data_IF_826074957401
#
_entry.id   IF_826074957401
#
_cell.length_a   1.000
_cell.length_b   1.000
_cell.length_c   1.000
_cell.angle_alpha   90.00
_cell.angle_beta   90.00
_cell.angle_gamma   90.00
#
_symmetry.space_group_name_H-M   'P 1'
#
loop_
_entity.id
_entity.type
_entity.pdbx_description
1 polymer ?
#
# COMPACT_ATOMS: atom_id res chain seq x y z
N UNK A 1 -11.91 17.75 9.16
CA UNK A 1 -12.44 18.32 10.27
C UNK A 1 -12.68 19.68 10.53
N UNK A 2 -14.34 20.26 10.84
CA UNK A 2 -14.70 21.37 11.06
C UNK A 2 -13.75 22.07 11.89
N UNK A 3 -13.63 23.04 11.25
CA UNK A 3 -13.25 24.19 12.42
C UNK A 3 -14.07 24.38 13.31
N UNK A 4 -15.16 24.43 13.12
CA UNK A 4 -16.65 24.87 14.79
C UNK A 4 -15.95 23.79 15.80
N UNK A 5 -15.83 22.44 15.21
CA UNK A 5 -15.51 21.57 16.58
C UNK A 5 -14.14 21.40 17.32
N UNK A 6 -12.91 22.17 16.64
CA UNK A 6 -11.84 22.80 17.34
C UNK A 6 -12.02 23.62 18.06
N UNK A 7 -12.77 24.59 17.34
CA UNK A 7 -13.21 26.10 18.35
C UNK A 7 -14.14 25.81 19.61
N UNK A 8 -15.05 24.91 19.42
CA UNK A 8 -16.15 24.81 20.46
C UNK A 8 -14.93 23.96 21.64
N UNK A 9 -14.13 22.93 21.35
CA UNK A 9 -13.62 22.29 22.19
C UNK A 9 -12.36 23.31 23.13
N UNK A 10 -11.68 24.09 22.30
CA UNK A 10 -10.84 25.22 22.67
C UNK A 10 -11.73 25.87 23.75
N UNK A 11 -12.54 26.85 23.18
CA UNK A 11 -13.57 27.55 24.54
C UNK A 11 -14.27 27.32 25.01
N UNK A 12 -14.39 25.34 25.05
CA UNK A 12 -15.39 24.76 26.18
C UNK A 12 -14.26 24.32 27.36
N UNK A 13 -12.67 24.29 26.90
CA UNK A 13 -11.79 23.75 27.82
C UNK A 13 -11.31 25.11 28.28
N UNK A 14 -11.13 25.89 28.01
CA UNK A 14 -11.03 27.93 28.64
C UNK A 14 -11.64 28.06 29.56
N UNK A 15 -13.03 27.61 29.12
CA UNK A 15 -13.96 28.10 30.18
C UNK A 15 -14.30 27.27 31.84
N UNK A 16 -13.22 26.26 31.98
CA UNK A 16 -12.71 25.14 32.93
C UNK A 16 -13.69 23.52 32.98
N UNK A 17 -14.88 23.79 31.80
CA UNK A 17 -15.80 22.54 31.61
C UNK A 17 -14.62 21.21 31.32
N UNK A 18 -15.49 20.17 31.99
CA UNK A 18 -14.37 19.23 32.28
C UNK A 18 -14.60 17.96 30.75
N UNK A 19 -13.60 17.78 30.53
CA UNK A 19 -13.73 16.79 28.81
C UNK A 19 -15.01 16.20 29.03
N UNK A 20 -15.33 15.06 30.05
CA UNK A 20 -16.25 14.17 30.23
C UNK A 20 -17.59 15.56 29.67
N UNK A 21 -18.12 16.48 30.60
CA UNK A 21 -19.23 17.03 29.66
C UNK A 21 -19.22 17.57 28.48
N UNK A 22 -18.13 18.08 27.96
CA UNK A 22 -17.92 17.99 26.74
C UNK A 22 -18.12 17.45 25.74
N UNK A 23 -17.77 15.45 25.95
CA UNK A 23 -18.03 14.97 24.90
C UNK A 23 -19.28 14.42 25.36
N UNK A 24 -20.33 14.52 25.85
CA UNK A 24 -21.42 14.18 26.24
C UNK A 24 -22.26 14.88 25.19
N UNK A 25 -22.10 16.25 25.78
CA UNK A 25 -22.67 17.93 24.57
C UNK A 25 -22.60 17.07 23.29
N UNK A 26 -21.29 17.08 22.68
CA UNK A 26 -21.17 17.16 21.30
C UNK A 26 -22.07 15.53 20.67
N UNK A 27 -21.82 14.65 21.88
CA UNK A 27 -22.21 13.12 21.36
C UNK A 27 -23.99 13.52 20.54
N UNK A 28 -24.48 14.51 21.93
CA UNK A 28 -26.00 14.30 21.64
C UNK A 28 -26.23 15.17 20.21
N UNK A 29 -25.01 16.05 20.30
CA UNK A 29 -25.27 17.06 19.09
C UNK A 29 -24.97 16.25 17.89
N UNK A 30 -24.98 15.04 18.02
CA UNK A 30 -24.42 14.03 16.58
C UNK A 30 -23.27 13.68 15.99
N UNK A 31 -22.10 14.50 17.21
CA UNK A 31 -21.33 14.28 16.79
C UNK A 31 -20.23 13.18 16.41
N UNK A 32 -19.10 11.71 15.85
CA UNK A 32 -19.19 10.87 15.83
C UNK A 32 -18.11 11.00 17.33
N UNK A 33 -18.22 9.53 17.56
CA UNK A 33 -17.32 9.59 18.96
C UNK A 33 -15.94 9.38 18.33
N UNK A 34 -15.03 8.86 16.84
CA UNK A 34 -14.05 9.15 16.42
C UNK A 34 -13.51 10.58 16.19
N UNK A 35 -14.76 11.93 16.04
CA UNK A 35 -14.16 13.02 15.78
C UNK A 35 -13.98 13.86 17.01
N UNK A 36 -14.36 12.97 17.99
CA UNK A 36 -14.36 13.82 19.41
C UNK A 36 -13.42 13.23 20.18
N UNK A 37 -13.03 11.98 19.95
CA UNK A 37 -11.47 11.61 20.87
C UNK A 37 -10.64 12.44 20.25
N UNK A 38 -9.96 12.39 18.79
CA UNK A 38 -9.48 12.97 17.83
C UNK A 38 -9.47 14.37 17.94
N UNK A 39 -10.40 15.24 18.15
CA UNK A 39 -10.58 16.74 19.00
C UNK A 39 -10.19 16.95 20.39
N UNK A 40 -10.64 16.10 21.07
CA UNK A 40 -9.91 16.21 23.05
C UNK A 40 -8.63 16.23 22.63
N UNK A 41 -8.49 14.58 22.00
CA UNK A 41 -6.88 14.61 22.01
C UNK A 41 -5.85 15.76 21.64
N UNK A 42 -6.08 16.21 21.10
CA UNK A 42 -5.98 17.89 20.13
C UNK A 42 -5.38 18.90 21.62
N UNK A 43 -5.53 18.42 22.05
CA UNK A 43 -5.18 19.35 23.93
C UNK A 43 -4.65 18.37 24.52
N UNK A 44 -3.69 19.12 25.19
CA UNK A 44 -2.47 18.45 26.51
C UNK A 44 -3.50 18.71 27.86
N UNK A 45 -3.74 17.14 28.57
CA UNK A 45 -4.07 17.25 29.88
C UNK A 45 -3.36 18.09 30.86
N UNK A 46 -2.61 19.47 31.16
CA UNK A 46 -1.48 20.14 31.53
C UNK A 46 -2.75 21.23 32.45
N UNK A 47 -2.51 21.57 33.61
CA UNK A 47 -2.92 22.46 34.67
C UNK A 47 -2.28 23.48 34.37
N UNK A 48 -3.07 24.45 33.31
CA UNK A 48 -2.70 24.98 32.31
C UNK A 48 -3.76 26.63 32.62
N UNK A 49 -3.62 27.78 32.38
CA UNK A 49 -4.67 28.64 32.73
C UNK A 49 -5.23 28.47 31.08
N UNK A 50 -4.86 28.08 30.24
CA UNK A 50 -5.33 27.88 28.39
C UNK A 50 -4.86 26.81 28.15
N UNK A 51 -6.43 26.24 27.68
CA UNK A 51 -5.81 24.80 26.35
C UNK A 51 -5.10 24.88 25.58
N UNK A 52 -3.76 24.25 26.37
CA UNK A 52 -2.35 23.62 25.54
C UNK A 52 -2.59 23.10 24.16
N UNK A 53 -2.18 23.45 22.80
CA UNK A 53 -2.66 23.04 22.14
C UNK A 53 -1.50 21.56 21.93
N UNK A 54 -1.53 20.41 21.69
CA UNK A 54 -0.21 19.43 21.21
C UNK A 54 -0.16 19.61 19.68
N UNK A 55 1.40 19.02 19.80
CA UNK A 55 1.88 19.62 18.16
C UNK A 55 1.34 18.89 17.52
N UNK A 56 0.26 19.42 16.35
CA UNK A 56 -0.11 18.36 15.23
C UNK A 56 1.20 17.52 14.10
N UNK A 57 1.30 16.37 14.24
CA UNK A 57 2.84 15.89 13.85
C UNK A 57 2.79 16.17 12.35
N UNK A 58 3.65 16.84 11.91
CA UNK A 58 4.36 17.00 10.90
C UNK A 58 4.98 15.84 10.73
N UNK A 59 5.15 14.81 10.67
CA UNK A 59 5.24 13.24 10.67
C UNK A 59 4.31 12.70 9.21
N UNK A 60 3.33 12.59 9.09
CA UNK A 60 1.73 12.44 8.29
C UNK A 60 2.40 12.65 7.12
N UNK A 61 2.87 13.15 6.47
CA UNK A 61 3.43 14.22 4.64
C UNK A 61 4.53 13.28 4.83
N UNK A 62 5.43 13.00 5.24
CA UNK A 62 6.40 12.44 5.19
C UNK A 62 6.45 10.82 5.24
N UNK A 63 5.94 10.18 6.19
CA UNK A 63 5.54 9.00 6.60
C UNK A 63 4.80 8.76 5.26
N UNK A 64 3.76 9.13 4.66
CA UNK A 64 2.66 8.62 3.52
C UNK A 64 3.85 8.39 2.44
N UNK A 65 4.87 9.85 2.09
CA UNK A 65 6.07 9.79 1.24
C UNK A 65 6.46 8.23 1.09
N UNK A 66 7.36 8.24 2.16
CA UNK A 66 7.97 7.03 2.48
C UNK A 66 7.00 5.70 2.10
N UNK A 67 6.25 5.57 2.44
CA UNK A 67 4.81 4.34 2.36
C UNK A 67 4.80 4.34 0.49
N UNK A 68 4.42 5.38 0.02
CA UNK A 68 4.18 5.55 -1.31
C UNK A 68 5.44 5.13 -2.16
N UNK A 69 6.80 5.64 -1.76
CA UNK A 69 7.63 5.37 -2.74
C UNK A 69 8.21 3.68 -2.14
N UNK A 70 8.14 3.14 -0.74
CA UNK A 70 8.10 1.83 -0.66
C UNK A 70 6.64 0.89 -1.73
N UNK A 71 5.58 1.58 -1.73
CA UNK A 71 5.08 0.88 -2.58
C UNK A 71 5.45 0.92 -3.96
N UNK A 72 5.61 1.83 -4.82
CA UNK A 72 6.50 1.88 -6.26
C UNK A 72 7.71 0.99 -6.31
N UNK A 73 8.77 0.79 -5.24
CA UNK A 73 9.49 0.16 -5.35
C UNK A 73 9.10 -1.29 -5.17
N UNK A 74 8.24 -1.78 -4.57
CA UNK A 74 7.13 -2.89 -4.78
C UNK A 74 6.63 -3.39 -6.21
N UNK A 75 5.66 -2.50 -6.99
CA UNK A 75 5.92 -2.78 -7.59
C UNK A 75 6.72 -2.53 -9.19
N UNK A 76 8.16 -1.91 -9.57
CA UNK A 76 8.90 -1.81 -9.98
C UNK A 76 9.90 -3.03 -9.58
N UNK A 77 10.04 -3.67 -8.61
CA UNK A 77 10.91 -4.75 -8.43
C UNK A 77 9.73 -5.79 -8.92
N UNK A 78 8.57 -5.71 -8.61
CA UNK A 78 7.65 -7.26 -9.22
C UNK A 78 7.38 -6.79 -10.36
N UNK A 79 7.53 -5.80 -10.93
CA UNK A 79 7.33 -5.92 -12.54
C UNK A 79 8.68 -6.46 -13.33
N UNK A 80 9.83 -5.97 -12.56
CA UNK A 80 11.03 -6.55 -13.08
C UNK A 80 11.05 -7.90 -12.98
N UNK A 81 10.71 -8.15 -12.04
CA UNK A 81 11.16 -9.52 -11.86
C UNK A 81 9.94 -10.76 -13.02
N UNK A 82 8.46 -10.17 -12.93
CA UNK A 82 7.90 -10.68 -14.06
C UNK A 82 8.81 -10.94 -15.31
N UNK A 83 9.09 -9.36 -16.12
CA UNK A 83 9.91 -9.19 -17.50
C UNK A 83 10.88 -10.13 -17.18
N UNK A 84 11.77 -10.53 -16.32
CA UNK A 84 12.92 -11.43 -16.43
C UNK A 84 12.20 -12.68 -16.60
N UNK A 85 11.30 -12.93 -15.81
CA UNK A 85 10.87 -14.42 -16.02
C UNK A 85 10.59 -14.97 -17.76
N UNK A 86 9.67 -13.66 -17.96
CA UNK A 86 9.25 -13.28 -19.39
C UNK A 86 10.22 -13.57 -20.58
N UNK A 87 11.62 -13.10 -20.13
CA UNK A 87 12.47 -13.24 -20.84
C UNK A 87 12.93 -14.66 -20.91
N UNK A 88 13.02 -15.36 -19.44
CA UNK A 88 13.90 -16.54 -19.65
C UNK A 88 12.34 -17.57 -20.35
N UNK A 89 11.59 -17.74 -20.18
CA UNK A 89 10.35 -17.97 -20.96
C UNK A 89 10.26 -18.33 -22.67
N UNK A 90 10.55 -16.84 -22.76
CA UNK A 90 10.79 -16.82 -24.14
C UNK A 90 12.03 -17.10 -25.23
N UNK A 91 12.70 -17.28 -23.73
CA UNK A 91 14.41 -17.87 -24.59
C UNK A 91 14.61 -19.68 -24.83
N UNK A 92 13.66 -19.95 -23.81
CA UNK A 92 13.56 -21.31 -23.57
C UNK A 92 12.85 -21.98 -24.66
N UNK A 93 11.92 -21.17 -25.19
CA UNK A 93 10.95 -21.44 -25.99
C UNK A 93 11.32 -20.74 -27.35
N UNK A 94 12.62 -20.73 -27.42
CA UNK A 94 13.18 -19.73 -28.76
C UNK A 94 13.01 -20.39 -30.24
N UNK A 95 12.09 -19.90 -30.89
CA UNK A 95 12.03 -20.64 -32.52
C UNK A 95 13.09 -20.18 -33.83
N UNK A 96 13.95 -20.68 -34.08
CA UNK A 96 15.20 -19.99 -34.73
C UNK A 96 14.69 -19.57 -36.04
N UNK A 97 13.51 -20.45 -36.24
CA UNK A 97 12.88 -20.24 -38.09
C UNK A 97 12.00 -19.37 -38.44
N UNK A 98 11.64 -18.64 -37.28
CA UNK A 98 10.61 -17.37 -37.62
C UNK A 98 11.47 -16.30 -37.74
N UNK A 99 10.81 -15.76 -38.57
CA UNK A 99 11.81 -14.17 -39.64
C UNK A 99 11.15 -12.87 -38.31
N UNK A 100 10.27 -13.32 -37.22
CA UNK A 100 10.47 -12.48 -35.91
C UNK A 100 11.91 -13.12 -35.14
N UNK A 101 11.89 -13.98 -35.60
CA UNK A 101 13.22 -14.28 -34.16
C UNK A 101 14.96 -13.31 -33.95
N UNK A 102 15.54 -12.87 -35.22
CA UNK A 102 16.21 -11.66 -34.73
C UNK A 102 16.00 -10.84 -34.29
N UNK A 103 14.99 -9.84 -34.43
CA UNK A 103 14.59 -8.77 -34.03
C UNK A 103 14.25 -8.86 -32.37
N UNK A 104 13.46 -10.44 -32.04
CA UNK A 104 12.91 -10.56 -31.11
C UNK A 104 14.29 -10.68 -29.92
N UNK A 105 15.00 -11.41 -29.99
CA UNK A 105 16.46 -12.07 -29.19
C UNK A 105 17.09 -10.64 -28.78
N UNK A 106 17.16 -9.36 -29.62
CA UNK A 106 18.04 -8.37 -29.59
C UNK A 106 17.02 -7.62 -28.81
N UNK A 107 15.83 -7.34 -28.52
CA UNK A 107 14.59 -6.94 -27.74
C UNK A 107 14.44 -7.53 -26.18
N UNK A 108 14.75 -9.29 -26.61
CA UNK A 108 14.28 -9.51 -25.35
C UNK A 108 15.95 -9.12 -24.50
N UNK A 109 16.95 -9.29 -25.05
CA UNK A 109 18.41 -9.06 -24.68
C UNK A 109 18.01 -7.92 -23.86
N UNK A 110 17.85 -6.49 -24.48
CA UNK A 110 17.61 -5.59 -23.57
C UNK A 110 16.84 -5.16 -22.58
N UNK A 111 15.92 -6.56 -22.74
CA UNK A 111 14.88 -6.07 -21.69
C UNK A 111 15.54 -7.08 -20.23
N UNK A 112 15.49 -7.83 -20.52
CA UNK A 112 16.36 -9.18 -19.93
C UNK A 112 17.38 -7.65 -18.70
N UNK A 113 18.12 -7.20 -19.56
CA UNK A 113 19.46 -6.20 -18.50
C UNK A 113 18.69 -5.22 -18.04
N UNK A 114 18.07 -5.04 -18.59
CA UNK A 114 17.05 -3.57 -17.98
C UNK A 114 16.13 -4.16 -16.60
N UNK A 115 15.61 -5.12 -16.72
CA UNK A 115 14.92 -6.02 -15.94
C UNK A 115 15.95 -6.70 -14.69
N UNK A 116 16.91 -7.04 -14.72
CA UNK A 116 18.11 -7.31 -13.79
C UNK A 116 18.56 -6.17 -12.98
N UNK A 117 19.00 -4.89 -14.02
CA UNK A 117 19.63 -3.68 -13.30
C UNK A 117 18.88 -2.80 -12.38
N UNK A 118 17.34 -3.20 -13.19
CA UNK A 118 15.84 -2.80 -11.82
C UNK A 118 15.74 -3.32 -10.85
N UNK A 119 15.80 -4.91 -10.71
CA UNK A 119 15.97 -5.65 -9.61
C UNK A 119 16.92 -5.18 -8.67
N UNK A 120 18.22 -5.16 -9.05
CA UNK A 120 19.82 -4.94 -8.26
C UNK A 120 19.56 -3.78 -7.66
N UNK A 121 18.74 -2.63 -8.26
CA UNK A 121 18.91 -0.82 -8.20
C UNK A 121 17.87 -1.47 -6.44
N UNK A 122 16.73 -2.11 -7.12
CA UNK A 122 15.12 -1.66 -6.66
C UNK A 122 14.81 -2.56 -5.34
N UNK A 123 15.37 -3.70 -5.50
CA UNK A 123 15.22 -4.70 -4.76
C UNK A 123 15.76 -4.23 -2.93
N UNK A 124 16.93 -3.67 -2.99
CA UNK A 124 17.56 -3.34 -1.71
C UNK A 124 17.22 -2.46 -1.40
N UNK A 125 16.54 -1.19 -2.06
CA UNK A 125 15.68 0.19 -1.97
C UNK A 125 14.73 -0.32 -0.85
N UNK A 126 13.81 -1.08 -1.32
CA UNK A 126 12.63 -1.91 -1.23
C UNK A 126 13.06 -2.27 0.36
N UNK A 127 13.95 -3.54 -0.05
CA UNK A 127 14.35 -3.60 1.17
C UNK A 127 14.41 -2.75 2.80
N UNK A 128 15.16 -1.70 2.29
CA UNK A 128 15.85 -0.41 3.37
C UNK A 128 14.65 0.02 3.62
N UNK A 129 13.47 0.56 2.81
CA UNK A 129 12.74 1.51 3.20
C UNK A 129 12.06 0.73 4.20
N UNK A 130 11.71 -0.79 3.84
CA UNK A 130 10.88 -1.41 4.38
C UNK A 130 11.10 -1.91 6.01
N UNK A 131 12.46 -2.10 6.56
CA UNK A 131 13.66 -2.33 7.62
C UNK A 131 13.52 -0.58 8.27
N UNK A 132 13.41 -0.10 7.77
CA UNK A 132 13.31 1.92 8.25
C UNK A 132 11.94 1.99 8.60
N UNK A 133 10.71 1.24 8.09
CA UNK A 133 9.37 1.66 8.12
C UNK A 133 9.11 0.75 9.67
N UNK A 134 9.22 -0.35 9.26
CA UNK A 134 9.11 -1.43 11.04
C UNK A 134 10.22 -0.76 11.91
N UNK A 135 11.25 -0.46 11.70
CA UNK A 135 12.07 0.28 13.04
C UNK A 135 11.26 1.54 13.63
N UNK A 136 10.42 2.43 12.96
CA UNK A 136 10.10 3.81 13.25
C UNK A 136 8.69 3.39 13.68
N UNK A 137 7.75 2.43 13.46
CA UNK A 137 6.72 2.08 13.58
C UNK A 137 6.70 1.49 14.94
N UNK A 138 8.10 0.65 15.63
CA UNK A 138 7.45 0.49 16.63
C UNK A 138 7.66 1.64 17.89
N UNK A 139 8.17 2.71 17.91
CA UNK A 139 8.48 3.84 18.28
C UNK A 139 6.74 4.50 18.73
N UNK A 140 5.84 4.58 17.55
CA UNK A 140 4.26 5.69 17.94
C UNK A 140 3.50 5.19 17.25
N UNK A 141 2.90 3.83 17.71
CA UNK A 141 1.78 2.54 17.52
C UNK A 141 0.41 3.67 17.13
N UNK A 142 -0.20 4.66 17.68
CA UNK A 142 -1.56 3.95 18.13
C UNK A 142 -2.64 4.59 17.48
N UNK A 143 -2.69 5.07 16.69
CA UNK A 143 -3.73 5.49 16.11
C UNK A 143 -3.72 6.44 14.25
N UNK A 144 -2.58 6.45 13.88
CA UNK A 144 -2.60 7.11 12.61
C UNK A 144 -1.66 6.00 11.90
N UNK A 145 -1.22 5.24 11.88
CA UNK A 145 -0.45 4.15 11.14
C UNK A 145 -1.84 3.19 10.36
N UNK A 146 -2.91 3.20 11.03
CA UNK A 146 -4.03 2.57 10.72
C UNK A 146 -4.48 2.90 9.04
N UNK A 147 -4.95 3.90 9.10
CA UNK A 147 -5.69 4.76 7.95
C UNK A 147 -5.25 5.04 6.60
N UNK A 148 -3.54 4.91 6.96
CA UNK A 148 -3.12 5.28 5.46
C UNK A 148 -2.40 4.12 4.78
N UNK A 149 -1.58 3.19 5.77
CA UNK A 149 -1.82 1.43 5.31
C UNK A 149 -2.82 0.87 4.96
N UNK A 150 -4.45 0.90 5.94
CA UNK A 150 -5.47 0.48 5.10
C UNK A 150 -5.40 0.80 3.79
N UNK A 151 -5.92 2.11 3.72
CA UNK A 151 -5.75 2.77 2.14
C UNK A 151 -4.84 2.14 1.11
N UNK A 152 -3.82 2.44 1.61
CA UNK A 152 -2.69 1.43 0.39
C UNK A 152 -2.63 0.08 0.01
N UNK A 153 -2.99 -0.82 1.02
CA UNK A 153 -3.31 -1.83 1.16
C UNK A 153 -4.19 -1.88 0.57
N UNK A 154 -5.53 -1.27 0.36
CA UNK A 154 -7.05 -1.64 -0.40
C UNK A 154 -6.49 -1.23 -1.38
N UNK A 155 -5.97 -0.40 -2.15
CA UNK A 155 -5.36 0.29 -3.34
C UNK A 155 -4.19 -1.04 -4.41
N UNK A 156 -3.84 -1.64 -3.52
CA UNK A 156 -2.85 -2.21 -3.89
C UNK A 156 -3.78 -3.92 -4.37
N UNK A 157 -4.38 -4.13 -3.44
CA UNK A 157 -5.61 -5.37 -3.53
C UNK A 157 -6.81 -4.90 -4.92
N UNK A 158 -6.96 -3.74 -5.20
CA UNK A 158 -7.35 -3.58 -6.63
C UNK A 158 -7.18 -3.43 -7.42
N UNK A 159 -5.41 -3.44 -7.78
CA UNK A 159 -4.43 -3.39 -8.77
C UNK A 159 -4.42 -4.83 -8.73
N UNK A 160 -4.18 -5.61 -7.83
CA UNK A 160 -3.73 -6.54 -8.05
C UNK A 160 -4.50 -7.79 -8.49
N UNK A 161 -6.22 -7.41 -7.90
CA UNK A 161 -7.30 -8.34 -8.67
C UNK A 161 -7.43 -8.13 -9.79
N UNK A 162 -7.77 -6.79 -10.77
CA UNK A 162 -7.37 -6.21 -11.61
C UNK A 162 -6.45 -6.87 -12.89
N UNK A 163 -5.74 -7.12 -12.01
CA UNK A 163 -4.27 -7.60 -12.84
C UNK A 163 -4.81 -9.19 -13.23
N UNK A 164 -5.07 -9.57 -11.90
CA UNK A 164 -5.33 -11.17 -12.27
C UNK A 164 -6.95 -11.51 -13.16
N UNK A 165 -7.51 -10.69 -12.88
CA UNK A 165 -8.54 -10.44 -14.22
C UNK A 165 -8.78 -10.61 -15.28
N UNK A 166 -7.75 -9.82 -15.42
CA UNK A 166 -7.29 -9.42 -17.21
C UNK A 166 -6.30 -10.51 -17.70
N UNK A 167 -5.23 -10.86 -16.71
CA UNK A 167 -4.91 -11.99 -16.95
C UNK A 167 -5.68 -13.26 -17.32
N UNK A 168 -7.11 -13.44 -16.59
CA UNK A 168 -7.54 -14.48 -17.06
C UNK A 168 -8.05 -14.44 -17.90
N UNK A 169 -8.45 -13.18 -18.44
CA UNK A 169 -9.02 -12.78 -19.08
C UNK A 169 -8.24 -13.14 -20.45
N UNK A 170 -7.61 -12.69 -20.88
CA UNK A 170 -6.62 -13.01 -21.95
C UNK A 170 -5.81 -14.44 -21.62
N UNK A 171 -6.40 -15.38 -20.88
CA UNK A 171 -5.99 -16.57 -20.90
C UNK A 171 -7.23 -17.68 -21.51
N UNK A 172 -8.24 -17.20 -21.03
CA UNK A 172 -9.45 -17.73 -21.92
C UNK A 172 -9.69 -17.72 -23.20
N UNK A 173 -9.64 -15.93 -23.85
CA UNK A 173 -9.05 -15.71 -25.04
C UNK A 173 -8.42 -16.45 -25.78
N UNK A 174 -7.33 -16.74 -25.58
CA UNK A 174 -6.45 -17.67 -26.35
C UNK A 174 -6.76 -19.26 -26.18
N UNK A 175 -7.41 -18.98 -25.12
CA UNK A 175 -8.17 -20.91 -24.70
C UNK A 175 -8.88 -21.44 -26.31
N UNK A 176 -9.75 -20.22 -26.37
CA UNK A 176 -11.06 -20.01 -26.81
C UNK A 176 -10.94 -20.00 -28.77
N UNK A 177 -9.14 -19.30 -28.67
CA UNK A 177 -8.88 -19.00 -29.99
C UNK A 177 -7.93 -20.08 -30.38
N UNK A 178 -7.74 -21.00 -29.79
CA UNK A 178 -6.79 -21.93 -30.48
C UNK A 178 -5.73 -21.98 -30.31
N UNK A 179 -5.18 -20.86 -29.75
CA UNK A 179 -3.67 -20.18 -29.82
C UNK A 179 -2.82 -20.20 -28.69
N UNK A 180 -3.59 -21.40 -28.00
CA UNK A 180 -2.69 -21.52 -26.67
C UNK A 180 -1.59 -22.48 -26.50
N UNK A 181 -0.26 -21.25 -26.24
CA UNK A 181 1.35 -21.71 -25.98
C UNK A 181 1.29 -22.09 -25.22
N UNK A 182 2.49 -23.18 -24.89
CA UNK A 182 3.11 -23.52 -22.92
C UNK A 182 3.49 -22.41 -22.94
N UNK A 183 4.62 -21.55 -23.67
CA UNK A 183 5.75 -20.38 -23.15
C UNK A 183 3.92 -19.15 -22.80
N UNK A 184 3.06 -19.03 -23.61
CA UNK A 184 1.77 -17.81 -22.88
C UNK A 184 1.38 -18.70 -21.85
N UNK A 185 1.08 -19.88 -21.23
CA UNK A 185 0.33 -20.50 -19.56
C UNK A 185 1.46 -20.42 -18.95
N UNK A 186 2.99 -20.49 -19.36
CA UNK A 186 3.68 -20.09 -18.07
C UNK A 186 4.44 -18.86 -17.64
N UNK A 187 3.89 -18.19 -18.72
CA UNK A 187 3.84 -16.34 -18.54
C UNK A 187 2.78 -16.11 -17.34
N UNK A 188 1.52 -16.58 -17.72
CA UNK A 188 0.17 -16.67 -17.04
C UNK A 188 0.09 -17.20 -15.37
N UNK A 189 0.97 -18.25 -15.41
CA UNK A 189 1.40 -19.27 -14.14
C UNK A 189 2.26 -17.81 -13.33
N UNK A 190 3.16 -16.85 -14.19
CA UNK A 190 4.00 -16.26 -13.07
C UNK A 190 3.27 -15.17 -12.94
N UNK A 191 2.79 -14.78 -13.54
CA UNK A 191 1.67 -13.22 -13.11
C UNK A 191 1.20 -14.04 -11.67
N UNK A 192 0.08 -14.56 -12.10
CA UNK A 192 -0.61 -15.45 -10.92
C UNK A 192 0.55 -15.67 -9.31
N UNK A 193 1.85 -16.07 -9.86
CA UNK A 193 2.19 -16.35 -8.71
C UNK A 193 2.78 -15.53 -8.13
N UNK A 194 3.33 -14.63 -8.60
CA UNK A 194 3.88 -12.81 -8.23
C UNK A 194 3.01 -12.23 -7.41
N UNK A 195 2.03 -11.71 -8.46
CA UNK A 195 0.82 -10.99 -8.05
C UNK A 195 -0.17 -11.52 -6.95
N UNK A 196 -0.37 -13.13 -7.05
CA UNK A 196 -1.26 -13.35 -5.97
C UNK A 196 -0.33 -13.62 -4.70
N UNK A 197 1.02 -13.81 -4.77
CA UNK A 197 1.79 -14.11 -3.44
C UNK A 197 1.27 -12.23 -2.93
N UNK A 198 1.69 -11.33 -3.73
CA UNK A 198 1.41 -9.82 -3.21
C UNK A 198 0.42 -9.92 -2.39
N UNK A 199 -0.65 -9.78 -3.17
CA UNK A 199 -2.25 -10.00 -2.92
C UNK A 199 -2.75 -10.84 -1.55
N UNK A 200 -1.81 -12.14 -1.75
CA UNK A 200 -2.05 -13.02 -0.10
C UNK A 200 -1.43 -12.66 0.83
N UNK A 201 -0.40 -11.88 0.63
CA UNK A 201 0.61 -11.33 2.15
C UNK A 201 -0.85 -10.01 2.56
N UNK A 202 -0.92 -9.10 1.70
CA UNK A 202 -1.33 -7.84 1.97
C UNK A 202 -2.78 -8.09 2.17
N UNK A 203 -3.25 -9.41 2.15
CA UNK A 203 -4.86 -9.79 2.58
C UNK A 203 -4.47 -9.81 3.87
N UNK A 204 -3.70 -10.90 4.05
CA UNK A 204 -3.47 -11.36 5.51
C UNK A 204 -2.79 -10.51 6.57
N UNK A 205 -2.34 -9.40 5.98
CA UNK A 205 -1.75 -8.25 6.97
C UNK A 205 -2.99 -7.44 7.16
N UNK A 206 -3.75 -7.67 6.01
CA UNK A 206 -5.11 -6.60 6.57
C UNK A 206 -6.05 -7.45 7.49
N UNK A 207 -6.05 -8.58 7.55
CA UNK A 207 -7.01 -9.89 8.20
C UNK A 207 -6.33 -9.46 9.76
N UNK A 208 -4.96 -9.07 9.55
CA UNK A 208 -4.26 -9.08 11.30
C UNK A 208 -4.45 -7.90 11.63
N UNK A 209 -4.36 -7.14 10.91
CA UNK A 209 -4.86 -5.30 11.81
C UNK A 209 -6.19 -5.69 12.10
N UNK A 210 -7.24 -5.94 11.61
CA UNK A 210 -8.96 -6.35 12.11
C UNK A 210 -8.80 -6.85 13.21
N UNK A 211 -8.24 -8.16 13.30
CA UNK A 211 -8.36 -8.31 14.51
C UNK A 211 -8.16 -7.88 15.92
N UNK A 212 -6.73 -7.07 15.58
CA UNK A 212 -6.05 -6.03 17.02
C UNK A 212 -7.20 -5.03 17.09
N UNK A 213 -7.63 -4.24 16.38
CA UNK A 213 -8.80 -3.41 16.50
C UNK A 213 -10.08 -3.90 17.23
N UNK A 214 -10.45 -4.99 17.41
CA UNK A 214 -11.55 -6.01 17.95
C UNK A 214 -11.15 -6.25 19.81
N UNK A 215 -9.84 -6.47 20.34
CA UNK A 215 -9.54 -6.61 21.24
C UNK A 215 -9.69 -5.55 22.39
#
# INVERSE_FOLDING_TARGET
MSSELDSFVKDSLSQGLERSAIRDVLLQAGWREDELTNALSAYAEIDFPVPVPKPKPYLQAREAFLYLVSFIALYATAFSLITLIFGFIDRAFFDPLSYRGAYQREFLSGAIVTALSSIIITFPVYLFLMWRLTKDSAVYPERRQSRLRKWLTYLTLVVGSSIIVGDLITLLAKLLGGDLTVPFILKVLTILLVIGSIFAYYLWDLRQSEKVDQE
#
